data_IF_573144751878
#
_entry.id   IF_573144751878
#
_cell.length_a   1.000
_cell.length_b   1.000
_cell.length_c   1.000
_cell.angle_alpha   90.00
_cell.angle_beta   90.00
_cell.angle_gamma   90.00
#
_symmetry.space_group_name_H-M   'P 1'
#
loop_
_entity.id
_entity.type
_entity.pdbx_description
1 polymer ?
#
# COMPACT_ATOMS: atom_id res chain seq x y z
N UNK A 1 31.75 -18.55 4.58
CA UNK A 1 30.19 -18.43 4.22
C UNK A 1 30.64 -16.75 2.90
N UNK A 2 29.47 -17.23 2.15
CA UNK A 2 29.84 -16.32 0.89
C UNK A 2 29.74 -15.28 0.98
N UNK A 3 30.32 -14.44 0.90
CA UNK A 3 30.11 -12.88 1.17
C UNK A 3 29.12 -12.00 0.18
N UNK A 4 28.55 -12.55 -0.69
CA UNK A 4 27.50 -12.07 -1.66
C UNK A 4 26.09 -12.54 -1.15
N UNK A 5 26.01 -13.09 0.07
CA UNK A 5 24.50 -13.27 0.83
C UNK A 5 24.31 -12.46 1.96
N UNK A 6 25.76 -12.44 2.30
CA UNK A 6 25.50 -10.79 3.29
C UNK A 6 25.60 -9.74 2.70
N UNK A 7 26.11 -9.51 1.76
CA UNK A 7 25.67 -7.73 0.90
C UNK A 7 24.22 -7.70 1.10
N UNK A 8 23.50 -9.04 0.27
CA UNK A 8 22.15 -9.61 -0.04
C UNK A 8 21.40 -8.67 1.20
N UNK A 9 21.26 -9.79 2.48
CA UNK A 9 20.62 -9.81 3.66
C UNK A 9 20.93 -8.74 3.89
N UNK A 10 22.31 -7.76 4.26
CA UNK A 10 22.23 -6.40 4.75
C UNK A 10 21.41 -5.22 3.74
N UNK A 11 21.35 -5.34 2.33
CA UNK A 11 20.58 -4.28 1.64
C UNK A 11 19.23 -4.50 1.79
N UNK A 12 18.50 -5.90 2.16
CA UNK A 12 17.25 -6.29 2.46
C UNK A 12 16.94 -5.31 4.15
N UNK A 13 17.39 -5.45 4.80
CA UNK A 13 17.77 -4.90 5.89
C UNK A 13 17.51 -3.86 5.93
N UNK A 14 18.16 -3.10 5.13
CA UNK A 14 17.74 -1.71 4.90
C UNK A 14 17.10 -1.08 3.99
N UNK A 15 16.53 -1.68 3.08
CA UNK A 15 15.06 -1.76 2.42
C UNK A 15 14.04 -1.62 3.31
N UNK A 16 13.89 -2.70 4.04
CA UNK A 16 12.67 -3.03 5.03
C UNK A 16 12.95 -2.06 6.01
N UNK A 17 14.11 -1.27 6.30
CA UNK A 17 14.31 -0.24 7.65
C UNK A 17 13.82 1.10 6.94
N UNK A 18 14.00 0.86 5.85
CA UNK A 18 13.38 2.71 4.88
C UNK A 18 12.29 2.53 5.03
N UNK A 19 11.63 1.34 4.50
CA UNK A 19 9.65 1.06 4.16
C UNK A 19 9.12 1.70 5.56
N UNK A 20 9.96 0.77 6.88
CA UNK A 20 9.22 1.22 8.07
C UNK A 20 9.46 2.20 8.93
N UNK A 21 10.63 2.87 8.24
CA UNK A 21 10.81 4.61 8.96
C UNK A 21 9.79 5.19 7.81
N UNK A 22 9.71 4.97 6.60
CA UNK A 22 8.45 6.02 6.00
C UNK A 22 7.09 5.63 6.62
N UNK A 23 6.50 4.25 6.98
CA UNK A 23 5.70 3.75 7.69
C UNK A 23 5.62 4.79 8.99
N UNK A 24 6.08 4.73 9.86
CA UNK A 24 6.10 5.11 11.14
C UNK A 24 6.24 7.26 11.09
N UNK A 25 6.69 7.76 10.27
CA UNK A 25 6.95 8.74 9.85
C UNK A 25 5.65 9.22 9.23
N UNK A 26 4.95 8.64 8.41
CA UNK A 26 4.00 8.69 7.93
C UNK A 26 2.74 8.93 9.00
N UNK A 27 2.79 7.78 9.98
CA UNK A 27 1.68 7.90 11.24
C UNK A 27 1.86 9.05 11.74
N UNK A 28 3.38 9.81 12.00
CA UNK A 28 3.40 10.66 13.40
C UNK A 28 2.82 12.16 12.38
N UNK A 29 3.06 12.21 11.13
CA UNK A 29 2.39 13.43 10.52
C UNK A 29 1.23 13.01 10.76
N UNK A 30 0.20 12.16 10.04
CA UNK A 30 -1.02 12.08 9.83
C UNK A 30 -1.74 12.05 11.61
N UNK A 31 -0.90 11.53 12.53
CA UNK A 31 -1.48 12.13 13.82
C UNK A 31 -1.34 13.84 14.17
N UNK A 32 -0.18 13.88 13.30
CA UNK A 32 -0.20 15.90 13.99
C UNK A 32 -1.15 16.35 13.32
N UNK A 33 -1.63 16.27 12.16
CA UNK A 33 -2.31 16.48 10.97
C UNK A 33 -3.92 16.33 11.69
N UNK A 34 -4.13 15.79 12.34
CA UNK A 34 -5.38 15.50 12.75
C UNK A 34 -6.05 14.53 12.26
N UNK A 35 -5.06 14.05 10.75
CA UNK A 35 -6.34 13.39 9.71
C UNK A 35 -6.88 11.96 9.58
N UNK A 36 -7.95 11.53 9.44
CA UNK A 36 -8.64 10.35 9.19
C UNK A 36 -8.06 9.58 8.77
N UNK A 37 -6.92 9.42 8.26
CA UNK A 37 -6.32 8.84 6.81
C UNK A 37 -4.88 8.24 8.17
N UNK A 38 -5.08 6.65 7.50
CA UNK A 38 -4.17 5.60 8.24
C UNK A 38 -2.97 6.24 7.19
N UNK A 39 -1.83 5.95 8.84
CA UNK A 39 -0.39 6.10 8.57
C UNK A 39 0.20 5.82 7.61
N UNK A 40 0.03 4.44 6.93
CA UNK A 40 0.33 4.09 6.08
C UNK A 40 0.09 4.32 4.62
N UNK A 41 -1.18 5.16 4.45
CA UNK A 41 -1.62 5.85 3.23
C UNK A 41 -0.64 7.11 3.27
N UNK A 42 -0.63 7.43 4.44
CA UNK A 42 0.43 8.77 4.31
C UNK A 42 1.98 8.44 4.01
N UNK A 43 2.71 7.23 4.67
CA UNK A 43 3.60 6.49 4.31
C UNK A 43 4.09 6.43 2.70
N UNK A 44 2.84 6.34 1.83
CA UNK A 44 2.90 6.00 0.73
C UNK A 44 3.16 7.14 -0.15
N UNK A 45 2.17 8.03 0.17
CA UNK A 45 1.94 9.55 -0.31
C UNK A 45 3.96 10.08 -0.39
N UNK A 46 3.98 9.69 1.08
CA UNK A 46 5.78 10.24 1.09
C UNK A 46 6.69 9.73 0.14
N UNK A 47 6.56 8.14 0.54
CA UNK A 47 7.49 7.56 -0.73
C UNK A 47 7.09 7.70 -2.01
N UNK A 48 5.84 8.38 -2.51
CA UNK A 48 5.81 8.78 -3.81
C UNK A 48 6.60 9.95 -4.34
N UNK A 49 6.30 11.21 -2.66
CA UNK A 49 7.38 12.20 -3.07
C UNK A 49 8.55 12.13 -3.31
N UNK A 50 9.22 11.32 -2.76
CA UNK A 50 10.12 10.38 -2.60
C UNK A 50 11.17 9.83 -3.92
N UNK A 51 9.71 9.12 -4.85
CA UNK A 51 10.25 8.77 -6.21
C UNK A 51 9.99 10.22 -7.49
N UNK A 52 9.14 10.75 -7.16
CA UNK A 52 9.20 11.94 -7.79
C UNK A 52 10.28 12.63 -7.54
N UNK A 53 10.68 13.46 -6.61
CA UNK A 53 12.06 14.10 -6.50
C UNK A 53 12.96 13.64 -6.79
N UNK A 54 13.27 12.49 -7.07
CA UNK A 54 14.45 11.64 -7.75
C UNK A 54 15.11 11.04 -6.60
N UNK A 55 14.79 11.74 -5.23
CA UNK A 55 16.19 11.02 -4.30
C UNK A 55 16.50 9.83 -4.18
N UNK A 56 14.92 8.55 -4.13
CA UNK A 56 14.93 7.37 -4.24
C UNK A 56 14.42 6.71 -5.43
N UNK A 57 15.30 5.33 -6.09
CA UNK A 57 14.81 4.99 -7.51
C UNK A 57 13.86 3.83 -6.97
N UNK A 58 13.00 3.26 -7.55
CA UNK A 58 11.67 2.44 -7.31
C UNK A 58 12.70 1.05 -7.17
N UNK A 59 13.57 0.94 -7.64
CA UNK A 59 14.82 -0.79 -7.96
C UNK A 59 15.14 -0.64 -6.75
N UNK A 60 15.44 0.54 -5.70
CA UNK A 60 15.97 0.45 -4.50
C UNK A 60 15.29 -0.25 -3.25
N UNK A 61 14.16 -0.38 -3.84
CA UNK A 61 13.33 -0.95 -3.02
C UNK A 61 12.29 -2.30 -3.04
N UNK A 62 12.46 -2.50 -4.50
CA UNK A 62 12.59 -3.65 -4.66
C UNK A 62 12.31 -5.13 -4.06
N UNK A 63 13.24 -5.38 -3.39
CA UNK A 63 13.80 -6.53 -2.82
C UNK A 63 12.98 -6.43 -1.39
N UNK A 64 13.01 -5.35 -1.11
CA UNK A 64 12.28 -5.48 0.57
C UNK A 64 11.06 -5.54 0.25
N UNK A 65 10.05 -4.56 -0.41
CA UNK A 65 8.95 -4.65 -0.49
C UNK A 65 8.60 -6.05 -1.41
N UNK A 66 9.26 -6.70 -1.95
CA UNK A 66 9.01 -7.95 -3.01
C UNK A 66 8.64 -8.95 -1.39
N UNK A 67 9.93 -8.68 -0.57
CA UNK A 67 9.40 -9.67 0.58
C UNK A 67 8.39 -9.71 1.62
N UNK A 68 8.54 -8.10 2.16
CA UNK A 68 7.20 -7.96 2.52
C UNK A 68 5.49 -8.36 2.18
N UNK A 69 6.33 -7.90 0.67
CA UNK A 69 4.95 -9.01 -0.03
C UNK A 69 4.53 -10.21 -0.35
N UNK A 70 5.40 -11.23 -0.15
CA UNK A 70 5.62 -12.29 -0.36
C UNK A 70 5.19 -12.84 1.40
N UNK A 71 5.42 -12.28 2.37
CA UNK A 71 4.71 -12.48 3.53
C UNK A 71 3.53 -11.73 4.24
N UNK A 72 2.91 -11.44 2.84
CA UNK A 72 1.55 -10.66 3.39
C UNK A 72 0.67 -11.39 3.96
N UNK A 73 0.30 -12.52 3.94
CA UNK A 73 -0.35 -13.62 4.94
C UNK A 73 -0.03 -13.68 6.12
N UNK A 74 1.16 -13.22 6.50
CA UNK A 74 1.83 -13.36 7.78
C UNK A 74 1.03 -11.95 8.68
N UNK A 75 0.82 -10.43 7.93
CA UNK A 75 0.32 -9.31 7.76
C UNK A 75 -1.42 -9.60 8.08
N UNK A 76 -1.95 -10.29 7.56
CA UNK A 76 -3.24 -10.96 7.37
C UNK A 76 -3.76 -11.35 8.36
N UNK A 77 -2.92 -12.16 8.91
CA UNK A 77 -3.29 -13.46 10.17
C UNK A 77 -3.80 -12.65 11.63
N UNK A 78 -3.03 -11.71 12.10
CA UNK A 78 -3.74 -10.64 13.31
C UNK A 78 -4.78 -9.74 12.67
N UNK A 79 -4.91 -9.44 11.93
CA UNK A 79 -5.91 -8.67 11.20
C UNK A 79 -7.07 -9.24 10.68
N UNK A 80 -6.70 -10.46 10.51
CA UNK A 80 -8.39 -11.86 10.61
C UNK A 80 -8.50 -12.04 11.83
N UNK A 81 -7.68 -12.30 12.94
CA UNK A 81 -8.12 -12.81 14.15
C UNK A 81 -8.49 -11.57 15.07
N UNK A 82 -8.47 -10.82 14.71
CA UNK A 82 -9.29 -9.35 15.32
C UNK A 82 -10.64 -9.27 14.80
N UNK A 83 -10.61 -9.55 13.57
CA UNK A 83 -11.95 -9.61 13.15
C UNK A 83 -13.10 -10.30 13.53
N UNK A 84 -12.49 -11.55 13.90
CA UNK A 84 -13.09 -12.84 14.37
C UNK A 84 -13.93 -12.70 15.74
N UNK A 85 -12.96 -11.59 16.62
CA UNK A 85 -13.43 -11.08 17.69
C UNK A 85 -15.05 -10.76 17.96
N UNK A 86 -15.13 -9.74 16.72
CA UNK A 86 -16.43 -9.15 16.24
C UNK A 86 -17.36 -10.37 15.21
N UNK A 87 -17.52 -11.46 15.87
CA UNK A 87 -18.32 -12.55 14.98
C UNK A 87 -19.57 -12.17 14.72
N UNK A 88 -20.30 -11.89 15.92
CA UNK A 88 -21.62 -11.40 15.73
C UNK A 88 -21.97 -11.03 14.93
N UNK A 89 -21.29 -9.55 14.78
CA UNK A 89 -21.42 -8.66 13.47
C UNK A 89 -21.10 -9.27 12.01
N UNK A 90 -20.56 -10.17 11.98
CA UNK A 90 -19.96 -11.05 11.09
C UNK A 90 -21.31 -12.36 10.80
N UNK A 91 -21.71 -12.47 11.45
CA UNK A 91 -23.10 -13.62 11.67
C UNK A 91 -24.68 -12.87 10.90
N UNK A 92 -24.65 -11.92 11.63
CA UNK A 92 -25.84 -11.40 11.14
C UNK A 92 -25.66 -10.25 10.05
N UNK A 93 -24.53 -9.51 9.72
CA UNK A 93 -24.19 -8.25 8.56
C UNK A 93 -23.22 -9.21 7.66
N UNK A 94 -23.07 -9.69 8.07
CA UNK A 94 -21.73 -10.04 6.26
C UNK A 94 -21.97 -10.18 5.27
N UNK A 95 -23.23 -10.93 5.26
CA UNK A 95 -23.98 -10.49 3.75
C UNK A 95 -23.90 -9.59 3.22
N UNK A 96 -23.99 -8.08 4.18
CA UNK A 96 -24.68 -6.61 3.55
C UNK A 96 -22.99 -6.27 3.37
N UNK A 97 -22.24 -6.43 4.43
CA UNK A 97 -20.49 -5.81 4.58
C UNK A 97 -20.13 -6.87 3.20
N UNK A 98 -20.20 -7.51 2.76
CA UNK A 98 -19.77 -8.37 1.35
C UNK A 98 -20.37 -7.83 0.27
N UNK A 99 -21.66 -7.78 -0.01
CA UNK A 99 -22.22 -7.02 -1.30
C UNK A 99 -21.68 -5.31 -0.87
N UNK A 100 -21.39 -4.66 -0.07
CA UNK A 100 -21.04 -3.25 -0.24
C UNK A 100 -19.54 -3.65 -0.49
N UNK A 101 -19.06 -3.88 -0.23
CA UNK A 101 -17.26 -4.52 -0.44
C UNK A 101 -17.24 -4.90 -2.16
N UNK A 102 -17.76 -5.49 -2.55
CA UNK A 102 -17.72 -6.21 -3.73
C UNK A 102 -18.31 -4.95 -4.78
N UNK A 103 -19.85 -4.20 -4.56
CA UNK A 103 -20.51 -3.50 -5.24
C UNK A 103 -19.28 -1.87 -5.44
N UNK A 104 -18.91 -1.57 -4.33
CA UNK A 104 -17.81 -0.34 -3.79
C UNK A 104 -16.53 -0.87 -4.64
N UNK A 105 -15.66 -2.06 -4.51
CA UNK A 105 -14.40 -2.55 -5.25
C UNK A 105 -14.79 -2.21 -6.63
N UNK A 106 -15.62 -2.91 -7.10
CA UNK A 106 -15.75 -2.79 -8.50
C UNK A 106 -16.45 -1.57 -9.27
N UNK A 107 -17.10 -0.53 -8.41
CA UNK A 107 -17.37 0.96 -8.78
C UNK A 107 -16.28 1.48 -8.77
N UNK A 108 -15.27 1.49 -8.02
CA UNK A 108 -14.17 2.50 -7.82
C UNK A 108 -12.87 1.36 -9.65
N UNK A 109 -13.00 0.88 -9.55
CA UNK A 109 -12.28 -0.20 -10.54
C UNK A 109 -12.85 0.34 -11.66
N UNK A 110 -13.84 0.33 -12.14
CA UNK A 110 -14.63 1.20 -13.09
C UNK A 110 -14.73 2.51 -13.48
N UNK A 111 -14.95 3.35 -12.66
CA UNK A 111 -14.42 5.05 -12.11
C UNK A 111 -12.61 4.95 -12.78
N UNK A 112 -12.41 4.23 -12.17
CA UNK A 112 -10.47 4.68 -12.31
C UNK A 112 -10.60 4.04 -13.40
N UNK A 113 -11.14 2.99 -14.17
CA UNK A 113 -10.80 2.79 -15.81
C UNK A 113 -11.18 3.75 -16.76
N UNK A 114 -12.39 4.43 -16.55
CA UNK A 114 -13.22 5.23 -17.18
C UNK A 114 -12.28 6.56 -17.49
N UNK A 115 -11.63 6.87 -15.70
CA UNK A 115 -11.05 8.25 -15.77
C UNK A 115 -10.13 7.92 -16.86
N UNK A 116 -8.88 7.11 -16.43
CA UNK A 116 -7.68 6.91 -16.92
C UNK A 116 -7.94 6.72 -19.19
N UNK A 117 -8.98 5.92 -19.08
CA UNK A 117 -9.40 6.24 -20.62
C UNK A 117 -9.64 7.62 -21.18
N UNK A 118 -10.31 8.23 -20.48
CA UNK A 118 -10.93 9.60 -20.90
C UNK A 118 -9.23 10.78 -20.80
N UNK A 119 -8.73 10.53 -19.78
CA UNK A 119 -7.51 11.28 -19.77
C UNK A 119 -6.53 10.99 -20.89
N UNK A 120 -6.58 9.52 -20.94
CA UNK A 120 -5.46 8.96 -22.57
C UNK A 120 -6.35 9.89 -23.56
N UNK A 121 -7.28 9.49 -23.86
CA UNK A 121 -8.03 10.04 -25.63
C UNK A 121 -8.31 11.16 -25.56
N UNK A 122 -8.02 11.98 -24.42
CA UNK A 122 -8.19 13.40 -24.55
C UNK A 122 -6.51 13.77 -25.10
N UNK A 123 -5.84 13.47 -24.35
CA UNK A 123 -4.22 13.57 -24.69
C UNK A 123 -3.59 12.88 -25.85
N UNK A 124 -4.04 12.10 -26.66
CA UNK A 124 -4.29 11.35 -28.02
C UNK A 124 -4.81 12.60 -29.13
N UNK A 125 -5.99 13.47 -28.54
CA UNK A 125 -6.50 14.22 -29.24
C UNK A 125 -5.89 15.53 -29.38
N UNK A 126 -4.33 15.97 -28.42
CA UNK A 126 -3.75 16.83 -28.41
C UNK A 126 -2.40 16.77 -28.92
N UNK A 127 -1.65 15.43 -29.05
CA UNK A 127 -0.68 15.52 -30.34
C UNK A 127 -1.05 15.74 -31.57
N UNK A 128 -0.49 16.78 -32.05
CA UNK A 128 -0.30 16.74 -33.50
C UNK A 128 0.11 15.77 -34.61
#
# INVERSE_FOLDING_TARGET
MKPALLKKALRLLVELAVLCALFLLGGQIASWLGWPIPGGVMGLALLLILFASGVLKPAMLQLGAGWLMAEMLLFFIPALMSLLDYGSLIRDEGWRILLVIAVSTLMVMIVTAMTVELVCRWRLRHEP
#
